data_IF_933931121519
#
_entry.id   IF_933931121519
#
_cell.length_a   1.000
_cell.length_b   1.000
_cell.length_c   1.000
_cell.angle_alpha   90.00
_cell.angle_beta   90.00
_cell.angle_gamma   90.00
#
_symmetry.space_group_name_H-M   'P 1'
#
loop_
_entity.id
_entity.type
_entity.pdbx_description
1 polymer ?
#
# COMPACT_ATOMS: atom_id res chain seq x y z
N UNK A 1 9.35 4.44 26.76
CA UNK A 1 9.81 3.86 25.21
C UNK A 1 9.38 5.00 24.31
N UNK A 2 10.60 5.33 23.16
CA UNK A 2 10.18 6.24 21.98
C UNK A 2 9.19 6.24 20.99
N UNK A 3 8.64 7.27 21.72
CA UNK A 3 7.36 7.34 20.66
C UNK A 3 7.76 6.66 18.91
N UNK A 4 7.20 6.10 18.21
CA UNK A 4 7.60 5.76 17.09
C UNK A 4 7.38 7.19 16.19
N UNK A 5 6.42 7.75 16.40
CA UNK A 5 6.06 9.32 15.51
C UNK A 5 7.59 9.95 16.11
N UNK A 6 8.44 10.03 17.30
CA UNK A 6 8.99 11.21 17.53
C UNK A 6 10.78 10.33 17.13
N UNK A 7 10.94 9.31 16.83
CA UNK A 7 11.74 8.42 16.16
C UNK A 7 11.98 8.97 15.01
N UNK A 8 10.71 8.77 14.23
CA UNK A 8 10.94 8.98 12.67
C UNK A 8 10.56 10.26 12.09
N UNK A 9 10.42 11.61 13.52
CA UNK A 9 11.10 13.00 13.26
C UNK A 9 12.84 13.12 13.57
N UNK A 10 13.46 11.96 13.74
CA UNK A 10 14.82 12.02 13.59
C UNK A 10 15.80 11.85 12.57
N UNK A 11 14.73 10.40 12.07
CA UNK A 11 15.41 9.86 10.97
C UNK A 11 15.08 11.22 9.55
N UNK A 12 14.07 11.70 9.75
CA UNK A 12 13.78 12.73 8.55
C UNK A 12 14.40 13.90 8.54
N UNK A 13 15.49 14.05 9.36
CA UNK A 13 16.38 15.35 9.45
C UNK A 13 17.44 14.67 8.88
N UNK A 14 17.67 13.59 8.46
CA UNK A 14 18.74 12.79 7.47
C UNK A 14 18.56 13.30 6.16
N UNK A 15 18.75 13.93 5.11
CA UNK A 15 18.98 14.20 4.12
C UNK A 15 18.73 13.30 3.02
N UNK A 16 19.08 12.21 3.30
CA UNK A 16 19.37 10.47 2.35
C UNK A 16 17.96 9.89 2.79
N UNK A 17 17.77 9.80 4.17
CA UNK A 17 16.98 8.73 4.62
C UNK A 17 15.30 9.93 3.95
N UNK A 18 15.21 11.25 4.18
CA UNK A 18 14.17 12.40 4.10
C UNK A 18 14.13 11.79 2.90
N UNK A 19 14.83 11.96 1.14
CA UNK A 19 14.48 11.73 -0.12
C UNK A 19 14.25 10.12 -0.47
N UNK A 20 14.79 9.05 0.40
CA UNK A 20 14.08 8.07 0.04
C UNK A 20 12.68 7.90 0.45
N UNK A 21 12.47 8.52 1.99
CA UNK A 21 10.81 8.18 2.16
C UNK A 21 10.04 9.69 1.31
N UNK A 22 10.89 10.20 1.01
CA UNK A 22 9.43 10.94 -0.21
C UNK A 22 9.37 10.47 -1.62
N UNK A 23 10.33 10.23 -1.36
CA UNK A 23 10.03 8.79 -3.24
C UNK A 23 9.03 7.74 -2.95
N UNK A 24 9.37 7.01 -2.08
CA UNK A 24 8.17 5.71 -1.73
C UNK A 24 6.97 6.57 -0.92
N UNK A 25 6.53 7.50 -0.83
CA UNK A 25 5.03 8.30 -0.54
C UNK A 25 4.27 7.08 -1.10
N UNK A 26 4.31 7.42 -2.42
CA UNK A 26 3.21 6.87 -3.42
C UNK A 26 2.71 5.45 -3.61
N UNK A 27 3.87 4.77 -3.34
CA UNK A 27 3.45 3.24 -2.71
C UNK A 27 3.35 2.68 -1.70
N UNK A 28 3.47 3.85 -0.27
CA UNK A 28 2.63 3.87 0.80
C UNK A 28 1.87 4.39 0.64
N UNK A 29 1.03 5.10 -0.22
CA UNK A 29 -0.40 5.46 -0.14
C UNK A 29 -1.29 4.88 -0.95
N UNK A 30 -0.61 4.01 -1.53
CA UNK A 30 -1.21 2.73 -2.70
C UNK A 30 -1.85 1.68 -1.72
N UNK A 31 -0.71 1.41 -1.08
CA UNK A 31 -0.39 0.50 0.24
C UNK A 31 -1.75 0.58 1.27
N UNK A 32 -1.89 1.85 1.59
CA UNK A 32 -2.95 1.96 2.98
C UNK A 32 -4.78 1.58 2.14
N UNK A 33 -4.11 2.63 0.84
CA UNK A 33 -5.67 2.72 0.11
C UNK A 33 -5.94 1.15 -0.03
N UNK A 34 -5.35 0.12 -0.35
CA UNK A 34 -5.83 -0.81 -0.90
C UNK A 34 -6.58 -2.01 0.42
N UNK A 35 -5.15 -1.52 1.97
CA UNK A 35 -5.83 -2.14 3.03
C UNK A 35 -6.73 -1.69 3.77
N UNK A 36 -7.37 -0.35 3.02
CA UNK A 36 -8.25 0.19 3.50
C UNK A 36 -9.28 -0.67 2.72
N UNK A 37 -9.59 -0.44 1.42
CA UNK A 37 -10.57 -1.28 0.57
C UNK A 37 -10.72 -2.47 1.02
N UNK A 38 -9.69 -3.46 1.28
CA UNK A 38 -10.21 -4.57 2.11
C UNK A 38 -10.69 -4.70 3.43
N UNK A 39 -10.18 -3.87 4.12
CA UNK A 39 -11.03 -3.65 5.44
C UNK A 39 -12.37 -3.90 5.28
N UNK A 40 -12.56 -2.45 4.33
CA UNK A 40 -14.31 -2.23 4.37
C UNK A 40 -14.51 -3.06 3.51
N UNK A 41 -14.24 -4.05 2.86
CA UNK A 41 -14.75 -5.15 2.45
C UNK A 41 -14.82 -6.75 3.11
N UNK A 42 -14.55 -6.34 4.53
CA UNK A 42 -14.46 -7.37 5.11
C UNK A 42 -13.65 -8.63 5.16
N UNK A 43 -12.64 -8.81 4.43
CA UNK A 43 -12.07 -9.41 3.97
C UNK A 43 -10.29 -10.02 4.13
N UNK A 44 -10.32 -10.91 4.54
CA UNK A 44 -8.31 -11.78 4.34
C UNK A 44 -7.68 -10.87 3.60
N UNK A 45 -6.36 -10.94 3.70
CA UNK A 45 -5.87 -11.21 2.67
C UNK A 45 -5.36 -12.31 2.05
N UNK A 46 -6.12 -13.41 2.66
CA UNK A 46 -6.05 -14.89 1.76
C UNK A 46 -6.87 -14.77 0.69
N UNK A 47 -8.69 -14.12 1.55
CA UNK A 47 -9.64 -14.23 0.47
C UNK A 47 -9.29 -12.88 -0.85
N UNK A 48 -8.46 -12.24 -0.45
CA UNK A 48 -8.35 -10.98 -1.84
C UNK A 48 -7.45 -11.84 -2.54
N UNK A 49 -6.52 -12.48 -2.04
CA UNK A 49 -5.73 -13.39 -2.84
C UNK A 49 -6.35 -14.59 -3.79
N UNK A 50 -7.35 -15.38 -3.18
CA UNK A 50 -8.01 -16.26 -3.70
C UNK A 50 -9.10 -15.16 -4.92
N UNK A 51 -9.66 -14.60 -4.66
CA UNK A 51 -10.40 -13.67 -5.32
C UNK A 51 -9.73 -12.95 -6.75
N UNK A 52 -8.64 -13.02 -6.47
CA UNK A 52 -7.79 -12.08 -7.73
C UNK A 52 -7.05 -13.94 -7.92
N UNK A 53 -7.19 -14.82 -7.92
CA UNK A 53 -6.29 -15.98 -8.48
C UNK A 53 -4.37 -15.57 -7.94
N UNK A 54 -4.30 -15.00 -7.26
CA UNK A 54 -2.73 -15.09 -6.85
C UNK A 54 -2.30 -15.76 -5.29
N UNK A 55 -1.53 -15.36 -4.73
CA UNK A 55 -1.26 -15.99 -3.67
C UNK A 55 -1.19 -15.03 -2.33
N UNK A 56 -1.42 -15.07 -1.32
CA UNK A 56 -1.27 -14.27 -0.05
C UNK A 56 0.22 -13.37 0.57
N UNK A 57 1.46 -13.82 -0.37
CA UNK A 57 2.47 -13.24 -0.42
C UNK A 57 2.56 -12.47 -1.19
N UNK A 58 2.12 -12.63 -2.88
CA UNK A 58 2.11 -11.21 -3.67
C UNK A 58 0.97 -10.23 -2.74
N UNK A 59 -0.23 -10.42 -2.19
CA UNK A 59 -0.96 -9.30 -1.61
C UNK A 59 -0.80 -8.89 -0.82
N UNK A 60 0.62 -9.52 0.14
CA UNK A 60 1.22 -8.98 1.71
C UNK A 60 2.62 -8.26 1.37
N UNK A 61 3.06 -8.68 0.07
CA UNK A 61 3.90 -7.28 -0.40
C UNK A 61 3.23 -6.18 -1.32
N UNK A 62 2.38 -6.43 -1.71
CA UNK A 62 1.52 -4.80 -1.76
C UNK A 62 1.22 -3.87 -1.12
N UNK A 63 0.63 -4.47 0.15
CA UNK A 63 0.10 -4.22 1.43
C UNK A 63 1.35 -3.45 2.06
N UNK A 64 1.87 -4.04 2.00
CA UNK A 64 3.06 -3.39 2.69
C UNK A 64 4.15 -2.27 1.85
N UNK A 65 3.46 -2.08 0.30
CA UNK A 65 4.28 -0.93 -0.02
C UNK A 65 5.79 -1.73 -1.08
N UNK A 66 6.31 -2.94 -0.73
CA UNK A 66 7.43 -2.84 -1.26
C UNK A 66 7.76 -3.34 -2.44
N UNK A 67 6.68 -2.79 -3.57
CA UNK A 67 6.50 -3.10 -4.87
C UNK A 67 5.61 -1.67 -5.53
N UNK A 68 5.81 -1.34 -6.37
CA UNK A 68 5.58 -0.69 -6.72
C UNK A 68 4.29 -1.10 -7.90
N UNK A 69 2.97 -1.07 -8.21
CA UNK A 69 1.94 -2.03 -8.70
C UNK A 69 1.98 -1.61 -9.94
N UNK A 70 1.82 -2.32 -10.77
CA UNK A 70 1.74 -1.92 -12.44
C UNK A 70 -0.30 -1.39 -12.28
N UNK A 71 -0.49 -0.38 -12.91
CA UNK A 71 -1.52 0.06 -12.98
C UNK A 71 -2.90 -1.02 -13.56
N UNK A 72 -2.20 -2.30 -14.31
CA UNK A 72 -2.94 -3.72 -14.66
C UNK A 72 -3.18 -4.09 -13.21
N UNK A 73 -2.50 -3.93 -12.44
CA UNK A 73 -2.48 -5.00 -11.05
C UNK A 73 -3.68 -4.34 -10.35
N UNK A 74 -3.65 -2.89 -10.09
CA UNK A 74 -4.61 -1.82 -9.59
C UNK A 74 -5.98 -2.10 -9.89
N UNK A 75 -6.07 -1.79 -11.34
CA UNK A 75 -7.14 -2.10 -11.65
C UNK A 75 -7.75 -3.81 -11.43
N UNK A 76 -7.04 -4.76 -11.36
CA UNK A 76 -7.52 -5.70 -10.63
C UNK A 76 -7.89 -5.98 -9.04
N UNK A 77 -6.97 -5.35 -8.47
CA UNK A 77 -7.35 -4.97 -6.84
C UNK A 77 -8.64 -4.16 -6.94
N UNK A 78 -9.06 -3.21 -7.70
CA UNK A 78 -9.89 -2.32 -7.43
C UNK A 78 -11.34 -3.36 -7.76
N UNK A 79 -11.48 -4.48 -9.38
CA UNK A 79 -12.51 -5.26 -9.31
C UNK A 79 -12.59 -6.07 -7.91
N UNK A 80 -11.68 -6.81 -7.68
CA UNK A 80 -11.97 -7.55 -6.32
C UNK A 80 -12.29 -7.38 -4.93
N UNK A 81 -12.00 -6.32 -5.06
CA UNK A 81 -12.61 -5.23 -3.93
C UNK A 81 -13.54 -4.30 -4.50
N UNK A 82 -14.27 -4.89 -5.78
CA UNK A 82 -15.74 -3.70 -5.62
C UNK A 82 -15.66 -2.12 -5.70
N UNK A 83 -14.39 -2.14 -6.15
CA UNK A 83 -14.16 -0.44 -6.06
C UNK A 83 -13.36 0.03 -7.19
N UNK A 84 -12.86 1.83 -7.59
CA UNK A 84 -12.49 2.14 -8.43
C UNK A 84 -11.51 2.26 -8.43
N UNK A 85 -10.66 2.16 -9.65
CA UNK A 85 -9.45 3.21 -9.60
C UNK A 85 -9.20 4.77 -9.76
N UNK A 86 -9.09 5.23 -9.32
CA UNK A 86 -9.43 6.82 -9.48
C UNK A 86 -7.73 7.44 -9.43
N UNK A 87 -7.33 8.33 -10.21
CA UNK A 87 -6.25 8.72 -9.93
C UNK A 87 -6.03 10.46 -10.35
N UNK A 88 -5.41 11.39 -9.29
CA UNK A 88 -5.11 12.61 -9.08
C UNK A 88 -4.27 13.16 -8.90
N UNK A 89 -3.64 14.24 -9.91
CA UNK A 89 -2.80 14.88 -9.43
C UNK A 89 -3.20 16.08 -8.33
N UNK A 90 -1.60 16.48 -7.23
CA UNK A 90 -2.16 17.24 -6.15
C UNK A 90 -0.94 17.90 -6.47
#
# INVERSE_FOLDING_TARGET
MTNWDTYKQKLLKDPEYKKLYEESQPEFEIAKAIIRARIDNKITQKELAEKMNTTQSVISRVEQGRTSPSIALLKRLAAALNTTLQVQFK
#
